data_IF_901549360763
#
_entry.id   IF_901549360763
#
_cell.length_a   1.000
_cell.length_b   1.000
_cell.length_c   1.000
_cell.angle_alpha   90.00
_cell.angle_beta   90.00
_cell.angle_gamma   90.00
#
_symmetry.space_group_name_H-M   'P 1'
#
loop_
_entity.id
_entity.type
_entity.pdbx_description
1 polymer ?
#
# COMPACT_ATOMS: atom_id res chain seq x y z
N UNK A 1 -0.76 33.24 55.48
CA UNK A 1 -1.01 33.26 54.44
C UNK A 1 -0.70 32.51 53.52
N UNK A 2 -1.86 31.40 53.01
CA UNK A 2 -1.40 30.69 52.20
C UNK A 2 -0.43 31.14 50.54
N UNK A 3 0.82 31.00 50.30
CA UNK A 3 1.66 31.49 49.03
C UNK A 3 0.72 31.30 48.22
N UNK A 4 -0.06 32.46 47.06
CA UNK A 4 -0.54 31.98 45.93
C UNK A 4 0.18 31.48 44.92
N UNK A 5 1.48 32.05 45.38
CA UNK A 5 2.33 31.92 44.01
C UNK A 5 2.56 30.59 43.92
N UNK A 6 2.93 30.18 45.48
CA UNK A 6 3.21 28.71 45.20
C UNK A 6 2.23 27.79 44.68
N UNK A 7 1.24 27.84 45.08
CA UNK A 7 0.23 26.70 44.34
C UNK A 7 0.06 27.26 42.60
N UNK A 8 0.49 28.45 42.33
CA UNK A 8 0.23 28.62 40.87
C UNK A 8 1.45 27.87 40.71
N UNK A 9 2.62 28.02 41.15
CA UNK A 9 3.36 27.16 40.39
C UNK A 9 3.71 25.56 40.26
N UNK A 10 2.86 25.29 41.46
CA UNK A 10 2.21 23.61 41.25
C UNK A 10 1.36 23.39 40.78
N UNK A 11 0.28 24.51 40.30
CA UNK A 11 -0.29 23.78 39.47
C UNK A 11 -0.29 23.56 37.71
N UNK A 12 0.75 24.38 37.59
CA UNK A 12 1.94 24.75 36.23
C UNK A 12 2.57 23.41 36.13
N UNK A 13 3.27 22.77 37.26
CA UNK A 13 4.09 21.62 36.77
C UNK A 13 3.09 20.70 36.79
N UNK A 14 1.67 20.20 37.70
CA UNK A 14 0.93 19.14 37.06
C UNK A 14 0.53 19.23 36.07
N UNK A 15 -0.34 20.76 35.54
CA UNK A 15 -0.96 20.84 33.56
C UNK A 15 0.73 20.36 32.86
N UNK A 16 1.63 20.59 33.01
CA UNK A 16 2.87 20.43 32.22
C UNK A 16 2.89 18.44 32.63
N UNK A 17 2.51 18.18 33.57
CA UNK A 17 3.12 16.73 33.42
C UNK A 17 1.46 16.00 32.59
N UNK A 18 0.51 15.94 33.45
CA UNK A 18 -0.63 15.74 32.16
C UNK A 18 -0.34 16.12 30.90
N UNK A 19 0.01 17.39 30.41
CA UNK A 19 0.58 17.27 28.78
C UNK A 19 1.29 16.64 28.23
N UNK A 20 2.47 15.88 29.03
CA UNK A 20 3.38 14.98 28.62
C UNK A 20 3.12 13.57 28.38
N UNK A 21 1.90 13.30 29.31
CA UNK A 21 1.16 11.71 29.40
C UNK A 21 0.60 11.82 28.32
N UNK A 22 -0.45 12.82 28.63
CA UNK A 22 -1.36 12.97 26.67
C UNK A 22 -0.47 12.77 25.65
N UNK A 23 0.50 13.32 25.36
CA UNK A 23 1.59 13.42 24.00
C UNK A 23 2.30 12.24 24.20
N UNK A 24 2.69 11.55 25.30
CA UNK A 24 3.35 10.15 25.04
C UNK A 24 2.16 8.61 24.75
N UNK A 25 0.44 9.10 25.41
CA UNK A 25 -0.19 7.85 25.01
C UNK A 25 -0.56 8.04 23.41
N UNK A 26 -0.71 9.32 22.90
CA UNK A 26 -0.82 9.55 21.40
C UNK A 26 -0.19 9.44 20.72
N UNK A 27 1.72 9.16 21.07
CA UNK A 27 2.57 8.65 20.19
C UNK A 27 2.25 7.05 20.09
N UNK A 28 1.65 7.00 21.58
CA UNK A 28 1.96 5.05 21.02
C UNK A 28 0.60 4.73 20.58
N UNK A 29 -0.37 5.34 20.94
CA UNK A 29 -1.81 4.85 19.94
C UNK A 29 -1.24 5.03 18.52
N UNK A 30 -0.84 6.11 17.81
CA UNK A 30 -0.31 6.32 16.68
C UNK A 30 0.83 4.90 16.10
N UNK A 31 1.37 4.45 16.95
CA UNK A 31 2.26 3.64 16.58
C UNK A 31 1.40 2.70 16.11
N UNK A 32 0.54 2.17 17.14
CA UNK A 32 -0.66 0.61 16.78
C UNK A 32 -0.79 1.14 15.79
N UNK A 33 -1.89 2.14 15.35
CA UNK A 33 -2.67 2.24 14.37
C UNK A 33 -1.65 1.93 13.00
N UNK A 34 -0.19 2.71 12.87
CA UNK A 34 0.66 2.52 11.92
C UNK A 34 1.46 1.14 11.69
N UNK A 35 1.43 -0.10 12.59
CA UNK A 35 1.06 -1.39 12.72
C UNK A 35 0.70 -1.68 12.08
N UNK A 36 -1.10 -2.14 12.62
CA UNK A 36 -2.23 -2.30 12.05
C UNK A 36 -2.50 -1.80 10.33
N UNK A 37 -2.27 -1.10 10.25
CA UNK A 37 -2.14 -0.42 8.95
C UNK A 37 -1.34 -1.09 7.81
N UNK A 38 -0.13 -1.55 8.44
CA UNK A 38 0.84 -2.23 7.83
C UNK A 38 0.91 -3.54 7.68
N UNK A 39 0.37 -3.87 8.52
CA UNK A 39 -0.72 -5.53 8.26
C UNK A 39 -1.58 -5.57 7.49
N UNK A 40 -2.92 -4.82 7.79
CA UNK A 40 -3.81 -4.47 6.42
C UNK A 40 -3.38 -4.51 5.49
N UNK A 41 -2.53 -3.08 4.84
CA UNK A 41 -1.59 -3.16 3.67
C UNK A 41 -1.00 -4.45 2.90
N UNK A 42 -0.02 -5.25 3.94
CA UNK A 42 0.48 -6.63 3.02
C UNK A 42 -0.44 -7.65 2.91
N UNK A 43 -1.56 -7.82 3.65
CA UNK A 43 -2.75 -8.89 2.98
C UNK A 43 -3.44 -8.50 1.88
N UNK A 44 -4.00 -7.29 2.17
CA UNK A 44 -4.44 -6.03 0.81
C UNK A 44 -3.51 -6.45 -0.54
N UNK A 45 -1.94 -6.85 -0.40
CA UNK A 45 -1.38 -6.36 -1.39
C UNK A 45 -0.89 -7.83 -2.00
N UNK A 46 -1.50 -9.08 -0.88
CA UNK A 46 -1.37 -10.56 -1.18
C UNK A 46 -2.13 -10.47 -1.97
N UNK A 47 -3.32 -10.84 -1.35
CA UNK A 47 -5.22 -10.92 -2.20
C UNK A 47 -4.59 -9.89 -3.48
N UNK A 48 -4.00 -8.64 -3.57
CA UNK A 48 -3.85 -8.10 -5.14
C UNK A 48 -3.27 -9.14 -5.57
N UNK A 49 -1.70 -9.40 -5.34
CA UNK A 49 -1.24 -10.42 -6.25
C UNK A 49 -1.56 -11.85 -6.66
N UNK A 50 -2.77 -12.37 -6.16
CA UNK A 50 -3.19 -13.17 -6.70
C UNK A 50 -4.34 -13.31 -7.42
N UNK A 51 -5.10 -11.93 -7.50
CA UNK A 51 -6.12 -11.73 -8.51
C UNK A 51 -5.59 -11.16 -10.40
N UNK A 52 -4.18 -10.51 -9.82
CA UNK A 52 -3.19 -10.08 -10.84
C UNK A 52 -3.14 -11.18 -12.45
N UNK A 53 -3.01 -10.74 -13.50
CA UNK A 53 -2.75 -11.62 -14.26
C UNK A 53 -1.11 -11.84 -14.52
N UNK A 54 -0.36 -13.06 -15.14
CA UNK A 54 0.74 -13.78 -14.99
C UNK A 54 1.58 -12.88 -15.57
N UNK A 55 1.21 -12.32 -16.30
CA UNK A 55 2.31 -11.30 -17.09
C UNK A 55 3.04 -10.12 -16.13
N UNK A 56 1.81 -9.76 -15.11
CA UNK A 56 1.88 -8.95 -14.15
C UNK A 56 2.82 -9.25 -13.07
N UNK A 57 2.42 -10.27 -12.36
CA UNK A 57 2.57 -11.16 -11.31
C UNK A 57 4.67 -11.51 -11.88
N UNK A 58 4.98 -11.61 -13.22
CA UNK A 58 6.07 -11.76 -13.25
C UNK A 58 6.82 -10.72 -13.56
N UNK A 59 6.53 -9.48 -13.58
CA UNK A 59 6.52 -8.19 -13.53
C UNK A 59 6.84 -7.50 -11.71
N UNK A 60 5.76 -7.80 -11.33
CA UNK A 60 6.27 -7.82 -9.77
C UNK A 60 7.35 -8.74 -9.13
N UNK A 61 7.70 -9.71 -9.27
CA UNK A 61 8.77 -10.79 -9.35
C UNK A 61 9.57 -10.18 -9.26
N UNK A 62 10.30 -9.99 -10.72
CA UNK A 62 11.42 -8.91 -11.46
C UNK A 62 11.62 -7.69 -11.34
N UNK A 63 10.85 -6.81 -10.61
CA UNK A 63 11.18 -5.77 -9.95
C UNK A 63 11.48 -5.86 -8.39
N UNK A 64 10.99 -7.01 -7.66
CA UNK A 64 11.27 -7.46 -6.50
C UNK A 64 9.99 -6.07 -5.35
N UNK A 65 8.97 -6.10 -6.09
CA UNK A 65 7.58 -5.34 -5.55
C UNK A 65 6.98 -5.80 -4.21
N UNK A 66 6.84 -5.50 -3.06
CA UNK A 66 6.98 -6.25 -2.09
C UNK A 66 5.67 -5.18 -0.98
N UNK A 67 5.17 -4.06 -1.54
CA UNK A 67 4.07 -3.32 -0.80
C UNK A 67 3.38 -2.77 -1.96
N UNK A 68 2.15 -2.28 -1.57
CA UNK A 68 0.85 -1.82 -2.49
C UNK A 68 1.58 -0.57 -3.22
N UNK A 69 2.42 0.34 -2.51
CA UNK A 69 3.02 1.78 -3.14
C UNK A 69 3.68 1.31 -4.70
N UNK A 70 4.86 -0.12 -4.47
CA UNK A 70 5.47 -0.04 -5.74
C UNK A 70 4.47 -0.95 -6.80
N UNK A 71 2.96 -0.95 -6.51
CA UNK A 71 2.17 -2.00 -7.18
C UNK A 71 1.88 -0.29 -8.43
N UNK A 72 1.27 0.46 -7.28
CA UNK A 72 0.75 1.62 -7.61
C UNK A 72 1.93 2.08 -8.53
N UNK A 73 3.20 2.19 -9.02
CA UNK A 73 4.02 2.54 -9.71
C UNK A 73 3.76 1.85 -10.85
N UNK A 74 3.83 0.38 -10.90
CA UNK A 74 3.38 -0.37 -12.02
C UNK A 74 2.37 0.28 -12.82
N UNK A 75 1.25 0.30 -12.15
CA UNK A 75 -0.27 1.21 -12.95
C UNK A 75 0.11 2.06 -13.85
N UNK A 76 1.13 3.15 -12.64
CA UNK A 76 1.07 4.99 -13.63
C UNK A 76 1.94 5.00 -14.43
N UNK A 77 3.01 3.88 -14.69
CA UNK A 77 3.95 3.84 -15.74
C UNK A 77 2.60 4.10 -17.15
N UNK A 78 3.02 5.85 -17.66
CA UNK A 78 2.47 6.33 -18.81
C UNK A 78 2.69 5.89 -20.19
N UNK A 79 1.99 4.65 -20.90
CA UNK A 79 1.41 4.83 -22.08
C UNK A 79 0.31 3.97 -22.41
N UNK A 80 -0.91 4.56 -22.18
CA UNK A 80 -2.36 3.81 -22.80
C UNK A 80 -3.07 3.83 -21.65
N UNK A 81 -4.42 4.36 -21.52
CA UNK A 81 -5.42 3.61 -21.00
C UNK A 81 -5.44 2.16 -21.16
N UNK A 82 -4.77 0.96 -21.09
CA UNK A 82 -5.46 0.07 -20.53
C UNK A 82 -6.34 -0.30 -19.72
N UNK A 83 -7.63 -0.28 -20.54
CA UNK A 83 -8.57 -1.41 -20.58
C UNK A 83 -7.75 -2.89 -20.69
N UNK A 84 -7.90 -3.27 -19.90
CA UNK A 84 -7.52 -4.65 -19.61
C UNK A 84 -8.88 -5.19 -20.74
N UNK A 85 -8.28 -5.15 -22.08
CA UNK A 85 -8.73 -6.01 -22.90
C UNK A 85 -8.48 -7.01 -23.19
N UNK A 86 -9.19 -7.91 -22.37
CA UNK A 86 -9.57 -9.28 -21.78
C UNK A 86 -9.46 -10.00 -23.18
N UNK A 87 -8.64 -10.24 -24.25
CA UNK A 87 -8.69 -10.95 -25.56
C UNK A 87 -9.01 -11.73 -25.00
N UNK A 88 -10.76 -11.80 -26.49
CA UNK A 88 -11.38 -12.19 -26.74
C UNK A 88 -10.70 -13.13 -27.11
N UNK A 89 -11.31 -15.00 -26.51
CA UNK A 89 -10.69 -16.00 -26.86
C UNK A 89 -10.45 -16.29 -28.83
N UNK A 90 -11.16 -15.71 -29.20
CA UNK A 90 -11.38 -15.08 -31.11
C UNK A 90 -9.96 -14.43 -31.52
N UNK A 91 -9.46 -13.46 -30.74
CA UNK A 91 -7.96 -12.81 -31.33
C UNK A 91 -6.90 -13.87 -30.84
N UNK A 92 -6.96 -14.29 -29.66
CA UNK A 92 -6.01 -15.84 -29.33
C UNK A 92 -6.02 -16.96 -30.71
N UNK A 93 -6.87 -17.07 -31.37
CA UNK A 93 -7.53 -18.21 -32.28
C UNK A 93 -6.03 -17.57 -33.69
N UNK A 94 -6.95 -16.58 -34.05
CA UNK A 94 -6.23 -15.80 -35.27
C UNK A 94 -4.66 -15.80 -35.34
N UNK A 95 -4.38 -15.48 -34.38
CA UNK A 95 -2.82 -15.69 -34.34
C UNK A 95 -2.02 -17.01 -34.31
N UNK A 96 -2.75 -18.24 -33.93
CA UNK A 96 -2.48 -19.61 -33.87
C UNK A 96 -2.44 -20.00 -35.71
N UNK A 97 -3.12 -19.69 -36.24
CA UNK A 97 -3.55 -20.26 -37.87
C UNK A 97 -2.84 -19.50 -38.78
N UNK A 98 -2.08 -17.81 -38.61
CA UNK A 98 -1.02 -17.57 -39.37
C UNK A 98 0.54 -18.65 -39.07
N UNK A 99 0.75 -18.91 -37.92
CA UNK A 99 2.26 -19.83 -37.56
C UNK A 99 2.08 -20.86 -38.25
N UNK A 100 0.26 -21.60 -38.60
CA UNK A 100 0.95 -22.98 -39.27
C UNK A 100 0.89 -22.97 -40.89
N UNK A 101 0.17 -21.50 -41.61
CA UNK A 101 0.46 -21.51 -42.50
C UNK A 101 2.23 -21.26 -43.62
N UNK A 102 2.75 -20.16 -42.41
CA UNK A 102 4.04 -19.55 -42.55
C UNK A 102 4.88 -20.89 -42.57
N UNK A 103 4.71 -22.09 -41.48
CA UNK A 103 5.43 -23.28 -41.31
C UNK A 103 5.83 -24.60 -42.12
N UNK A 104 3.95 -24.19 -43.17
CA UNK A 104 4.22 -25.62 -44.57
C UNK A 104 4.34 -24.80 -45.67
N UNK A 105 4.78 -23.39 -45.98
CA UNK A 105 5.40 -22.98 -47.12
C UNK A 105 6.82 -22.89 -47.42
#
# INVERSE_FOLDING_TARGET
>A
MINEEELSLESLKKLKQLEEKLNEENKKENKKKKEENSVNNFMQFKSLEHSLPYQVKKKIKTMKIKNLQGLKKLTVTNKKKYYIKILDHKDVQKRKHKRKYHKKA
#
